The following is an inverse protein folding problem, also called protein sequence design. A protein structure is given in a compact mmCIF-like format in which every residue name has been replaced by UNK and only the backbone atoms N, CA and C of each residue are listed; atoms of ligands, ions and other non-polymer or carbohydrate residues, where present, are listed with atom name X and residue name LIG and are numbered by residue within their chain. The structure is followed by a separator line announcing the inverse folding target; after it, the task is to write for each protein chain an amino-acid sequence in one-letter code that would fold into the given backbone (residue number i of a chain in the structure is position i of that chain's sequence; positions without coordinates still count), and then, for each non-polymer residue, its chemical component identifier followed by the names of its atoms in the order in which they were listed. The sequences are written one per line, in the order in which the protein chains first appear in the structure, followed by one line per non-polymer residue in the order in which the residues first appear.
data_IF_480688235463
#
_entry.id   IF_480688235463
#
_cell.length_a   1.000
_cell.length_b   1.000
_cell.length_c   1.000
_cell.angle_alpha   90.00
_cell.angle_beta   90.00
_cell.angle_gamma   90.00
#
_symmetry.space_group_name_H-M   'P 1'
#
loop_
_entity.id
_entity.type
_entity.pdbx_description
1 polymer ?
#
# COMPACT_ATOMS: atom_id res chain seq x y z
N UNK A 1 28.48 10.01 6.23
CA UNK A 1 27.63 10.31 6.93
C UNK A 1 26.69 10.63 5.42
N UNK A 2 25.80 10.14 4.55
CA UNK A 2 24.93 10.31 3.71
C UNK A 2 23.81 9.08 3.51
N UNK A 3 22.93 8.94 4.40
CA UNK A 3 22.19 7.50 4.46
C UNK A 3 21.22 8.36 3.36
N UNK A 4 21.43 7.73 1.82
CA UNK A 4 20.24 8.28 0.47
C UNK A 4 20.73 7.12 -0.29
N UNK A 5 20.29 6.23 0.45
CA UNK A 5 19.85 5.22 -0.69
C UNK A 5 18.55 4.13 -0.65
N UNK A 6 17.25 4.96 0.25
CA UNK A 6 16.29 3.92 0.15
C UNK A 6 14.65 4.62 -0.56
N UNK A 7 14.75 5.64 -1.25
CA UNK A 7 13.87 6.55 -2.16
C UNK A 7 12.79 5.84 -3.29
N UNK A 8 13.26 4.61 -3.51
CA UNK A 8 13.56 3.94 -4.54
C UNK A 8 13.30 2.45 -4.65
N UNK A 9 11.69 2.57 -5.03
CA UNK A 9 11.22 0.86 -5.27
C UNK A 9 10.43 0.29 -3.79
N UNK A 10 9.94 1.15 -3.03
CA UNK A 10 8.87 0.39 -2.17
C UNK A 10 7.62 1.29 -2.10
N UNK A 11 6.48 0.80 -3.44
CA UNK A 11 5.15 1.65 -2.99
C UNK A 11 4.73 1.56 -2.68
N UNK A 12 4.07 2.89 -1.73
CA UNK A 12 3.65 3.47 -0.72
C UNK A 12 2.06 3.18 -0.50
N UNK A 13 2.01 2.28 -1.33
CA UNK A 13 0.33 1.28 -1.25
C UNK A 13 1.08 -0.35 -0.64
N UNK A 14 2.42 -0.69 -0.39
CA UNK A 14 2.64 -1.85 0.23
C UNK A 14 2.57 -1.86 1.87
N UNK A 15 2.76 -0.23 2.62
CA UNK A 15 3.04 -0.02 3.61
C UNK A 15 1.37 -0.24 4.18
N UNK A 16 0.10 -0.28 3.19
CA UNK A 16 -1.19 -0.50 3.85
C UNK A 16 -1.75 -1.80 3.80
N UNK A 17 -2.06 -2.31 4.63
CA UNK A 17 -2.75 -3.35 5.20
C UNK A 17 -4.04 -3.51 3.77
N UNK A 18 -4.05 -5.05 3.46
CA UNK A 18 -5.29 -4.98 2.43
C UNK A 18 -6.30 -4.38 2.74
N UNK A 19 -6.71 -4.49 3.56
CA UNK A 19 -8.49 -3.74 3.96
C UNK A 19 -8.19 -2.03 3.68
N UNK A 20 -7.03 -1.73 4.19
CA UNK A 20 -6.90 -0.45 3.88
C UNK A 20 -6.54 0.28 2.32
N UNK A 21 -5.57 -0.87 2.10
CA UNK A 21 -5.88 -0.65 0.67
C UNK A 21 -7.10 -0.85 -0.91
N UNK A 22 -7.87 -1.41 -0.01
CA UNK A 22 -9.28 -1.65 -0.66
C UNK A 22 -9.97 -0.74 -0.74
N UNK A 23 -10.13 -0.39 0.54
CA UNK A 23 -11.08 0.77 0.94
C UNK A 23 -10.26 2.27 0.51
N UNK A 24 -9.01 2.40 0.09
CA UNK A 24 -8.61 3.48 -0.74
C UNK A 24 -9.06 3.29 -1.89
N UNK A 25 -8.72 2.15 -2.30
CA UNK A 25 -9.00 2.00 -3.78
C UNK A 25 -10.01 2.67 -4.22
N UNK A 26 -11.56 1.77 -3.66
CA UNK A 26 -13.01 2.10 -3.71
C UNK A 26 -13.13 3.26 -3.76
N UNK A 27 -12.58 4.07 -2.88
CA UNK A 27 -12.54 5.80 -2.71
C UNK A 27 -11.89 6.50 -3.88
N UNK A 28 -11.28 6.03 -4.51
CA UNK A 28 -10.52 6.57 -5.18
C UNK A 28 -11.41 6.65 -6.90
N UNK A 29 -11.86 5.26 -6.71
CA UNK A 29 -13.09 5.01 -8.38
C UNK A 29 -14.18 5.48 -7.99
N UNK A 30 -14.40 6.02 -7.05
CA UNK A 30 -15.78 6.60 -6.38
C UNK A 30 -15.36 8.38 -6.62
N UNK A 31 -14.37 8.73 -6.22
CA UNK A 31 -13.78 10.23 -6.14
C UNK A 31 -12.99 10.17 -7.35
N UNK A 32 -12.86 9.71 -8.61
CA UNK A 32 -12.10 10.22 -9.49
C UNK A 32 -10.58 10.86 -9.33
N UNK A 33 -10.09 11.73 -10.14
CA UNK A 33 -9.04 12.14 -10.20
C UNK A 33 -8.76 13.02 -8.85
N UNK A 34 -9.71 13.61 -8.27
CA UNK A 34 -9.93 14.39 -7.27
C UNK A 34 -9.88 13.72 -5.65
N UNK A 35 -9.37 12.15 -6.22
CA UNK A 35 -9.94 11.14 -4.27
C UNK A 35 -8.64 12.13 -3.25
N UNK A 36 -7.46 12.51 -3.59
CA UNK A 36 -6.88 13.03 -3.16
C UNK A 36 -6.75 14.14 -2.20
N UNK A 37 -7.61 15.22 -2.89
CA UNK A 37 -8.37 16.74 -1.74
C UNK A 37 -9.50 15.71 -1.14
N UNK A 38 -10.29 14.78 -1.75
CA UNK A 38 -11.83 14.50 -0.69
C UNK A 38 -11.15 13.64 0.55
N UNK A 39 -10.01 13.17 0.10
CA UNK A 39 -9.37 12.29 1.20
C UNK A 39 -9.05 12.69 2.50
N UNK A 40 -7.94 14.01 1.92
CA UNK A 40 -7.68 15.15 3.10
C UNK A 40 -8.53 15.70 3.64
N UNK A 41 -10.06 16.16 2.98
CA UNK A 41 -10.77 17.05 3.32
C UNK A 41 -11.57 15.87 4.44
N UNK A 42 -11.94 14.52 4.02
CA UNK A 42 -12.07 13.49 5.11
C UNK A 42 -11.80 13.51 6.25
N UNK A 43 -10.23 13.31 6.00
CA UNK A 43 -9.15 13.20 7.35
C UNK A 43 -9.13 14.26 7.66
N UNK A 44 -9.18 15.79 7.71
CA UNK A 44 -9.55 17.02 8.29
C UNK A 44 -11.36 17.31 8.90
N UNK A 45 -11.92 16.29 8.49
CA UNK A 45 -13.49 16.28 9.16
C UNK A 45 -13.73 14.47 9.89
N UNK A 46 -12.71 14.27 10.26
CA UNK A 46 -12.69 12.59 10.42
C UNK A 46 -14.04 12.12 9.97
N UNK A 47 -14.41 11.97 8.59
CA UNK A 47 -15.47 11.45 7.92
C UNK A 47 -15.40 10.39 7.78
N UNK A 48 -14.26 9.63 7.79
CA UNK A 48 -13.81 8.21 7.11
C UNK A 48 -13.65 7.31 8.11
N UNK A 49 -14.22 6.99 9.34
CA UNK A 49 -13.61 5.90 10.36
C UNK A 49 -13.26 4.68 10.28
N UNK A 50 -12.57 3.94 11.01
CA UNK A 50 -11.94 2.47 10.65
C UNK A 50 -10.71 2.57 9.44
N UNK A 51 -10.69 2.27 8.52
CA UNK A 51 -9.44 2.22 7.87
C UNK A 51 -8.55 3.42 7.10
N UNK A 52 -9.52 4.48 6.33
CA UNK A 52 -8.98 5.40 5.89
C UNK A 52 -8.43 6.46 6.85
N UNK A 53 -9.30 6.35 8.31
CA UNK A 53 -8.71 7.13 9.23
C UNK A 53 -7.60 6.43 9.97
N UNK A 54 -7.22 5.06 10.05
CA UNK A 54 -6.03 4.48 10.40
C UNK A 54 -4.62 4.68 9.64
N UNK A 55 -5.09 5.07 8.29
CA UNK A 55 -3.82 5.11 7.27
C UNK A 55 -3.30 6.65 7.31
N UNK A 56 -4.34 7.77 8.04
CA UNK A 56 -4.03 8.90 8.36
C UNK A 56 -3.32 8.81 10.17
N UNK A 57 -3.45 8.29 10.55
CA UNK A 57 -2.79 7.74 12.09
C UNK A 57 -1.47 7.54 11.50
N UNK A 58 -1.09 6.36 10.52
CA UNK A 58 0.01 5.52 10.75
C UNK A 58 0.63 6.57 9.67
N UNK A 59 0.26 6.96 8.53
CA UNK A 59 1.21 7.24 7.61
C UNK A 59 1.29 9.39 7.74
N UNK A 60 0.24 9.41 7.87
CA UNK A 60 -0.15 10.99 7.83
C UNK A 60 -0.75 11.67 6.56
N UNK A 61 -0.67 13.00 6.52
CA UNK A 61 -1.34 13.66 5.33
C UNK A 61 -0.26 13.94 4.28
N UNK A 62 1.39 13.61 4.71
CA UNK A 62 2.36 13.95 3.73
C UNK A 62 2.21 12.65 2.54
N UNK A 63 2.36 11.57 3.31
CA UNK A 63 2.02 10.02 2.58
C UNK A 63 0.89 10.12 1.37
N UNK A 64 0.12 10.76 1.59
CA UNK A 64 -0.90 11.42 0.49
C UNK A 64 -0.33 11.87 -0.44
N UNK A 65 1.06 12.68 -0.69
CA UNK A 65 1.46 13.65 -1.29
C UNK A 65 2.64 12.62 -2.42
N UNK A 66 3.26 11.59 -1.27
CA UNK A 66 3.77 10.49 -2.26
C UNK A 66 3.15 9.65 -2.84
N UNK A 67 2.24 9.26 -2.49
CA UNK A 67 1.04 8.10 -3.29
C UNK A 67 0.49 8.76 -4.47
N UNK A 68 1.49 8.31 -5.87
CA UNK A 68 0.69 8.27 -7.75
C UNK A 68 -0.28 7.44 -7.99
N UNK A 69 -0.81 7.78 -8.89
CA UNK A 69 -1.54 6.95 -10.07
C UNK A 69 -1.12 5.78 -10.48
N UNK A 70 0.20 5.58 -10.93
CA UNK A 70 1.01 4.63 -10.96
C UNK A 70 1.23 3.66 -10.23
N UNK A 71 1.15 3.88 -8.85
CA UNK A 71 1.35 3.18 -7.77
C UNK A 71 -0.21 2.24 -7.53
N UNK A 72 -0.92 1.99 -7.99
CA UNK A 72 -2.22 2.01 -7.71
C UNK A 72 -2.21 0.53 -9.11
N UNK A 73 -1.20 1.08 -10.54
CA UNK A 73 -0.97 0.40 -11.20
C UNK A 73 -0.24 -1.18 -11.19
N UNK A 74 0.62 -0.79 -10.23
CA UNK A 74 1.79 -1.93 -10.14
C UNK A 74 1.03 -2.43 -8.87
N UNK A 75 0.50 -2.46 -7.98
CA UNK A 75 -0.19 -3.62 -6.45
C UNK A 75 -0.82 -4.51 -7.47
N UNK A 76 -2.05 -3.94 -8.46
CA UNK A 76 -2.71 -5.74 -9.33
C UNK A 76 -1.48 -5.84 -9.48
N UNK A 77 -0.44 -6.32 -9.93
CA UNK A 77 0.19 -7.44 -10.60
C UNK A 77 1.36 -8.04 -9.59
N UNK A 78 1.52 -7.44 -8.09
CA UNK A 78 2.51 -8.01 -6.97
C UNK A 78 1.20 -8.90 -6.18
N UNK A 79 -0.08 -8.95 -5.99
CA UNK A 79 -0.69 -10.31 -5.46
C UNK A 79 -0.50 -11.42 -6.56
N UNK A 80 -0.55 -11.37 -7.82
CA UNK A 80 -0.26 -12.43 -8.57
C UNK A 80 1.25 -13.07 -8.30
N UNK A 81 2.02 -12.47 -8.09
CA UNK A 81 3.63 -13.12 -7.91
C UNK A 81 3.83 -13.66 -6.18
N UNK A 82 2.98 -13.02 -5.22
CA UNK A 82 3.18 -13.44 -3.75
C UNK A 82 3.19 -14.75 -3.51
N UNK A 83 2.31 -15.79 -4.49
CA UNK A 83 2.16 -17.43 -4.46
C UNK A 83 3.75 -18.00 -4.83
N UNK A 84 4.68 -17.23 -5.40
CA UNK A 84 6.27 -17.99 -5.50
C UNK A 84 7.37 -18.05 -4.90
N UNK A 85 7.57 -18.29 -3.80
CA UNK A 85 8.43 -19.28 -3.31
C UNK A 85 8.50 -19.52 -1.66
N UNK A 86 8.10 -20.53 -1.17
CA UNK A 86 8.85 -21.26 -0.24
C UNK A 86 8.76 -22.91 -0.60
N UNK A 87 9.25 -23.27 -1.30
CA UNK A 87 9.53 -24.83 -1.83
C UNK A 87 10.99 -24.88 -1.36
N UNK A 88 11.25 -24.58 -0.37
CA UNK A 88 12.88 -24.86 0.48
C UNK A 88 13.24 -26.26 0.68
N UNK A 89 11.86 -27.16 0.68
CA UNK A 89 12.02 -28.74 1.44
C UNK A 89 13.18 -29.60 0.74
N UNK A 90 14.19 -28.85 1.34
CA UNK A 90 14.85 -30.30 0.61
C UNK A 90 15.28 -31.73 1.45
N UNK A 91 14.96 -32.38 1.46
CA UNK A 91 14.28 -33.85 1.66
C UNK A 91 16.00 -34.27 2.02
N UNK A 92 16.28 -34.91 3.02
CA UNK A 92 17.18 -35.39 3.68
C UNK A 92 17.46 -37.12 2.76
N UNK A 93 18.47 -37.29 1.98
CA UNK A 93 18.84 -38.45 1.75
C UNK A 93 19.04 -39.16 2.71
N UNK A 94 17.99 -40.77 3.03
CA UNK A 94 18.55 -42.01 3.50
C UNK A 94 19.72 -42.53 2.73
N UNK A 95 21.14 -42.80 3.23
CA UNK A 95 21.80 -43.47 2.95
C UNK A 95 22.17 -45.01 3.48
N UNK A 96 21.43 -46.00 2.60
CA UNK A 96 21.86 -47.45 3.13
C UNK A 96 21.59 -48.05 2.22
#
# INVERSE_FOLDING_TARGET
MSSSVEAKASNPLHQLEPGQLEALSRFREESGSRWKSKLLAGWVRAAYPGHLQAIRNQLGPEWLATVTDEHFRHTDKVEANAGQVQDGGRAPRPRM
#
